data_IF_201298792229
#
_entry.id   IF_201298792229
#
_cell.length_a   1.000
_cell.length_b   1.000
_cell.length_c   1.000
_cell.angle_alpha   90.00
_cell.angle_beta   90.00
_cell.angle_gamma   90.00
#
_symmetry.space_group_name_H-M   'P 1'
#
loop_
_entity.id
_entity.type
_entity.pdbx_description
1 polymer ?
#
# COMPACT_ATOMS: atom_id res chain seq x y z
N UNK A 1 3.90 5.31 -16.04
CA UNK A 1 4.85 4.29 -16.55
C UNK A 1 4.54 3.08 -17.04
N UNK A 2 3.99 2.15 -16.44
CA UNK A 2 3.04 1.05 -17.46
C UNK A 2 2.87 1.17 -18.59
N UNK A 3 2.16 2.40 -18.47
CA UNK A 3 1.67 2.90 -20.19
C UNK A 3 2.61 2.85 -21.24
N UNK A 4 3.99 3.82 -20.43
CA UNK A 4 5.18 3.96 -21.95
C UNK A 4 6.22 2.79 -21.97
N UNK A 5 5.70 1.49 -20.80
CA UNK A 5 6.56 0.46 -21.25
C UNK A 5 5.50 -0.17 -22.58
N UNK A 6 4.16 -0.33 -22.40
CA UNK A 6 3.81 -0.80 -22.78
C UNK A 6 3.80 -0.32 -24.64
N UNK A 7 4.15 1.25 -24.91
CA UNK A 7 4.33 1.73 -25.92
C UNK A 7 5.61 1.31 -26.97
N UNK A 8 6.93 0.97 -25.75
CA UNK A 8 8.36 0.52 -26.50
C UNK A 8 7.45 -1.10 -26.49
N UNK A 9 7.33 -1.70 -25.70
CA UNK A 9 7.43 -3.54 -26.03
C UNK A 9 6.13 -3.74 -26.22
N UNK A 10 5.50 -4.26 -27.32
CA UNK A 10 4.02 -4.08 -27.38
C UNK A 10 3.86 -5.94 -27.25
N UNK A 11 5.11 -6.42 -27.47
CA UNK A 11 5.10 -7.81 -27.80
C UNK A 11 5.04 -8.65 -26.32
N UNK A 12 5.61 -7.91 -25.29
CA UNK A 12 5.57 -8.19 -23.78
C UNK A 12 3.96 -8.42 -23.22
N UNK A 13 3.22 -7.37 -24.31
CA UNK A 13 1.25 -7.29 -23.61
C UNK A 13 1.02 -8.08 -25.00
N UNK A 14 1.37 -8.89 -25.36
CA UNK A 14 0.30 -10.24 -26.48
C UNK A 14 0.00 -10.85 -25.77
N UNK A 15 -1.00 -11.91 -26.63
CA UNK A 15 -2.21 -12.85 -26.07
C UNK A 15 -1.80 -13.71 -24.46
N UNK A 16 -0.31 -13.59 -24.08
CA UNK A 16 -0.50 -14.68 -22.93
C UNK A 16 -0.08 -13.63 -21.59
N UNK A 17 -0.04 -12.35 -21.69
CA UNK A 17 0.50 -11.20 -20.78
C UNK A 17 -0.80 -11.26 -19.74
N UNK A 18 -2.18 -11.02 -20.52
CA UNK A 18 -3.02 -10.79 -19.39
C UNK A 18 -3.11 -11.98 -18.62
N UNK A 19 -3.27 -13.49 -19.30
CA UNK A 19 -3.27 -15.03 -18.09
C UNK A 19 -1.72 -14.80 -17.21
N UNK A 20 -0.83 -14.36 -17.86
CA UNK A 20 0.27 -14.75 -16.82
C UNK A 20 0.22 -13.50 -15.64
N UNK A 21 -0.56 -12.25 -15.58
CA UNK A 21 -0.61 -11.52 -14.75
C UNK A 21 -1.97 -11.77 -14.15
N UNK A 22 -2.73 -12.34 -14.59
CA UNK A 22 -4.04 -12.98 -14.09
C UNK A 22 -3.99 -14.32 -12.66
N UNK A 23 -2.68 -14.79 -13.18
CA UNK A 23 -2.11 -15.84 -12.94
C UNK A 23 -1.13 -15.27 -11.51
N UNK A 24 -0.26 -14.17 -11.89
CA UNK A 24 0.43 -13.89 -10.94
C UNK A 24 -0.29 -12.92 -9.97
N UNK A 25 -1.50 -12.27 -10.04
CA UNK A 25 -2.25 -11.98 -8.82
C UNK A 25 -3.08 -13.29 -8.40
N UNK A 26 -3.22 -13.87 -8.48
CA UNK A 26 -4.23 -15.10 -8.05
C UNK A 26 -3.32 -15.86 -6.83
N UNK A 27 -1.84 -16.23 -7.26
CA UNK A 27 -0.64 -16.59 -6.58
C UNK A 27 -0.72 -15.21 -5.30
N UNK A 28 -0.49 -14.43 -5.67
CA UNK A 28 0.13 -12.74 -4.60
C UNK A 28 -1.53 -12.76 -3.44
N UNK A 29 -2.80 -13.25 -4.32
CA UNK A 29 -3.83 -13.10 -3.25
C UNK A 29 -4.10 -14.47 -2.18
N UNK A 30 -3.54 -15.33 -2.56
CA UNK A 30 -3.35 -16.77 -1.74
C UNK A 30 -2.30 -16.82 -1.05
N UNK A 31 -0.98 -15.93 -1.04
CA UNK A 31 0.08 -15.57 -0.47
C UNK A 31 -0.87 -14.46 0.60
N UNK A 32 -1.26 -13.46 0.17
CA UNK A 32 -2.04 -12.87 1.40
C UNK A 32 -2.78 -12.88 2.12
N UNK A 33 -3.70 -14.20 1.60
CA UNK A 33 -4.41 -14.58 2.90
C UNK A 33 -4.03 -15.37 3.55
N UNK A 34 -2.43 -16.44 2.99
CA UNK A 34 -1.90 -17.46 4.79
C UNK A 34 -1.13 -15.90 5.13
N UNK A 35 -0.93 -14.88 5.02
CA UNK A 35 -0.39 -13.63 5.73
C UNK A 35 -1.51 -13.31 6.58
N UNK A 36 -2.61 -12.84 6.29
CA UNK A 36 -3.63 -12.74 7.43
C UNK A 36 -3.84 -13.66 8.04
N UNK A 37 -4.71 -15.04 7.80
CA UNK A 37 -4.39 -16.02 8.74
C UNK A 37 -3.48 -16.24 9.84
N UNK A 38 -2.10 -15.40 9.43
CA UNK A 38 -0.95 -15.62 10.43
C UNK A 38 -1.29 -14.34 11.02
N UNK A 39 -1.72 -13.27 10.73
CA UNK A 39 -1.63 -12.01 11.61
C UNK A 39 -3.26 -12.54 12.63
N UNK A 40 -4.18 -12.58 12.08
CA UNK A 40 -5.17 -13.19 12.81
C UNK A 40 -5.39 -14.31 13.79
N UNK A 41 -3.89 -15.28 13.62
CA UNK A 41 -3.73 -16.22 14.47
C UNK A 41 -3.75 -16.21 16.06
N UNK A 42 -2.85 -14.69 15.90
CA UNK A 42 -2.84 -13.93 17.32
C UNK A 42 -3.78 -13.31 18.03
N UNK A 43 -5.00 -13.33 17.52
CA UNK A 43 -6.34 -12.74 17.49
C UNK A 43 -7.02 -11.82 16.79
N UNK A 44 -7.93 -12.02 17.09
CA UNK A 44 -8.98 -11.17 16.06
C UNK A 44 -8.82 -9.34 16.75
N UNK A 45 -9.17 -9.16 15.22
CA UNK A 45 -9.68 -7.43 15.20
C UNK A 45 -10.91 -7.00 15.94
N UNK A 46 -10.84 -6.58 16.59
CA UNK A 46 -12.77 -6.24 17.38
C UNK A 46 -13.27 -5.21 16.10
N UNK A 47 -12.21 -4.49 15.59
CA UNK A 47 -13.07 -3.39 14.65
C UNK A 47 -12.40 -3.51 13.10
N UNK A 48 -11.87 -4.56 12.94
CA UNK A 48 -12.24 -5.07 11.33
C UNK A 48 -12.42 -5.76 10.92
N UNK A 49 -13.16 -6.70 10.45
CA UNK A 49 -13.63 -8.51 10.74
C UNK A 49 -12.76 -8.91 9.51
N UNK A 50 -12.72 -9.93 9.11
CA UNK A 50 -11.98 -10.81 8.16
C UNK A 50 -12.91 -10.42 6.73
N UNK A 51 -14.08 -10.55 7.12
CA UNK A 51 -15.34 -10.40 5.75
C UNK A 51 -14.27 -8.86 4.64
N UNK A 52 -14.36 -8.42 5.48
CA UNK A 52 -14.48 -6.74 5.22
C UNK A 52 -12.49 -6.42 4.84
N UNK A 53 -12.03 -7.47 5.16
CA UNK A 53 -10.57 -7.41 4.71
C UNK A 53 -10.33 -8.07 3.73
N UNK A 54 -11.35 -9.13 3.36
CA UNK A 54 -10.77 -10.05 2.32
C UNK A 54 -11.84 -9.38 0.82
N UNK A 55 -12.58 -8.37 0.96
CA UNK A 55 -13.50 -7.57 0.27
C UNK A 55 -12.49 -6.63 -0.01
N UNK A 56 -11.73 -5.84 0.72
CA UNK A 56 -10.63 -5.14 0.38
C UNK A 56 -9.70 -5.10 -0.82
N UNK A 57 -8.83 -6.36 -0.12
CA UNK A 57 -7.89 -7.10 -1.15
C UNK A 57 -8.35 -7.44 -2.41
N UNK A 58 -9.81 -7.98 -2.51
CA UNK A 58 -10.24 -8.02 -3.68
C UNK A 58 -10.40 -6.57 -4.57
N UNK A 59 -11.15 -6.03 -3.97
CA UNK A 59 -11.19 -4.63 -4.54
C UNK A 59 -9.81 -4.09 -5.34
N UNK A 60 -8.89 -4.25 -4.27
CA UNK A 60 -7.28 -3.24 -4.37
C UNK A 60 -6.79 -4.16 -5.49
N UNK A 61 -6.89 -5.71 -5.49
CA UNK A 61 -6.37 -6.30 -6.67
C UNK A 61 -6.84 -6.03 -8.12
N UNK A 62 -8.36 -5.63 -8.06
CA UNK A 62 -8.54 -5.01 -9.18
C UNK A 62 -8.56 -3.84 -10.18
N UNK A 63 -8.37 -2.84 -8.72
CA UNK A 63 -8.44 -1.94 -8.96
C UNK A 63 -6.74 -1.62 -9.83
N UNK A 64 -5.99 -2.84 -9.57
CA UNK A 64 -4.49 -2.82 -9.24
C UNK A 64 -4.58 -3.27 -10.79
N UNK A 65 -5.46 -5.02 -11.38
CA UNK A 65 -5.77 -4.82 -12.82
C UNK A 65 -6.37 -3.91 -13.74
N UNK A 66 -6.89 -3.02 -13.56
CA UNK A 66 -7.60 -1.51 -14.11
C UNK A 66 -6.55 -1.09 -14.72
N UNK A 67 -5.52 -0.75 -13.51
CA UNK A 67 -4.31 0.08 -13.60
C UNK A 67 -3.82 -0.25 -15.13
N UNK A 68 -3.63 -1.69 -14.98
CA UNK A 68 -2.96 -2.27 -16.24
C UNK A 68 -3.44 -2.75 -17.72
N UNK A 69 -4.40 -2.21 -17.65
CA UNK A 69 -5.66 -2.25 -18.96
C UNK A 69 -6.00 -4.38 -18.86
N UNK A 70 -6.26 -5.14 -17.44
CA UNK A 70 -6.54 -6.37 -17.06
C UNK A 70 -7.56 -6.54 -16.83
N UNK A 71 -8.26 -7.24 -17.43
CA UNK A 71 -10.23 -7.49 -17.07
C UNK A 71 -9.57 -8.23 -15.41
N UNK A 72 -10.73 -7.76 -14.14
CA UNK A 72 -11.14 -7.78 -12.57
C UNK A 72 -11.09 -9.39 -12.88
N UNK A 73 -10.69 -10.12 -11.60
CA UNK A 73 -10.63 -11.33 -11.75
C UNK A 73 -11.55 -11.84 -10.73
N UNK A 74 -11.62 -10.91 -9.55
CA UNK A 74 -12.33 -10.86 -8.49
C UNK A 74 -13.64 -10.09 -8.22
N UNK A 75 -14.91 -10.71 -7.54
CA UNK A 75 -16.23 -10.46 -7.12
C UNK A 75 -16.29 -9.75 -6.35
N UNK A 76 -16.48 -8.46 -6.08
CA UNK A 76 -16.48 -7.86 -4.59
C UNK A 76 -18.04 -7.33 -4.39
N UNK A 77 -18.18 -7.21 -3.30
CA UNK A 77 -19.35 -6.73 -2.65
C UNK A 77 -19.69 -5.26 -2.16
N UNK A 78 -20.23 -4.13 -2.94
CA UNK A 78 -19.69 -3.00 -2.49
C UNK A 78 -20.54 -2.41 -1.26
N UNK A 79 -21.11 -3.16 -0.27
CA UNK A 79 -21.73 -2.82 0.66
C UNK A 79 -20.66 -3.31 1.85
N UNK A 80 -19.84 -4.17 1.63
CA UNK A 80 -19.29 -4.02 2.83
C UNK A 80 -17.74 -3.66 2.34
N UNK A 81 -17.29 -3.21 0.92
CA UNK A 81 -16.36 -2.16 0.73
C UNK A 81 -16.65 -0.81 1.28
N UNK A 82 -17.96 -0.56 1.42
CA UNK A 82 -18.38 1.06 1.92
C UNK A 82 -18.06 1.01 3.86
N UNK A 83 -18.14 -0.01 3.79
CA UNK A 83 -17.72 -0.07 5.23
C UNK A 83 -16.78 -0.07 5.59
N UNK A 84 -15.23 -0.49 4.61
CA UNK A 84 -14.17 -0.46 4.76
C UNK A 84 -13.24 1.55 4.34
N UNK A 85 -14.52 1.84 3.86
CA UNK A 85 -13.89 3.46 3.18
C UNK A 85 -13.41 4.21 4.06
N UNK A 86 -13.50 3.92 5.43
CA UNK A 86 -13.10 5.00 6.46
C UNK A 86 -11.30 4.56 6.60
N UNK A 87 -10.70 3.39 6.13
CA UNK A 87 -9.44 3.03 5.86
C UNK A 87 -8.67 3.76 4.74
N UNK A 88 -9.21 4.13 3.70
CA UNK A 88 -8.81 4.88 2.36
C UNK A 88 -8.60 6.01 3.19
N UNK A 89 -9.51 6.51 3.86
CA UNK A 89 -9.94 8.63 4.44
C UNK A 89 -8.51 8.46 5.20
N UNK A 90 -8.17 7.11 5.93
CA UNK A 90 -7.36 7.56 7.08
C UNK A 90 -5.80 7.34 6.38
N UNK A 91 -5.74 6.50 5.47
CA UNK A 91 -4.58 5.98 4.55
C UNK A 91 -4.32 7.65 3.72
N UNK A 92 -4.89 8.15 3.13
CA UNK A 92 -5.19 9.24 2.57
C UNK A 92 -4.84 10.27 3.28
N UNK A 93 -5.21 10.24 4.61
CA UNK A 93 -5.53 11.48 5.48
C UNK A 93 -4.06 11.87 6.26
N UNK A 94 -3.81 10.10 6.62
CA UNK A 94 -2.38 10.43 7.23
C UNK A 94 -0.60 10.97 6.34
N UNK A 95 -1.00 11.40 4.56
CA UNK A 95 -0.53 11.46 3.94
C UNK A 95 -0.22 13.77 4.11
N UNK A 96 -0.94 14.16 4.81
CA UNK A 96 -1.08 15.39 5.14
C UNK A 96 -0.06 16.22 6.19
N UNK A 97 -0.17 15.41 7.65
CA UNK A 97 0.61 15.84 8.45
C UNK A 97 1.67 15.11 9.00
N UNK A 98 2.77 15.34 8.70
CA UNK A 98 3.85 14.61 8.56
C UNK A 98 5.40 15.65 7.82
N UNK A 99 5.26 16.83 7.83
CA UNK A 99 5.80 17.81 8.04
C UNK A 99 6.46 18.21 9.05
N UNK A 100 5.88 18.05 10.51
CA UNK A 100 6.48 18.46 11.70
C UNK A 100 6.91 16.77 12.75
N UNK A 101 6.26 16.12 12.23
CA UNK A 101 6.52 14.49 12.92
C UNK A 101 7.90 14.02 13.15
N UNK A 102 8.65 14.86 12.02
CA UNK A 102 10.10 13.99 12.20
C UNK A 102 10.64 15.00 13.59
N UNK A 103 10.15 14.88 14.74
CA UNK A 103 11.05 15.33 15.76
C UNK A 103 12.51 14.77 15.53
N UNK A 104 13.38 15.42 14.86
CA UNK A 104 14.90 15.40 15.46
C UNK A 104 15.24 15.10 16.76
N UNK A 105 15.53 14.09 17.46
CA UNK A 105 15.61 13.78 18.71
C UNK A 105 16.83 14.24 18.58
N UNK A 106 17.67 15.08 19.14
CA UNK A 106 18.74 14.96 19.89
C UNK A 106 20.00 15.50 19.02
N UNK A 107 20.61 16.96 18.96
CA UNK A 107 21.71 17.24 20.02
C UNK A 107 21.62 18.92 20.25
N UNK A 108 21.21 19.30 21.04
CA UNK A 108 21.44 20.78 21.55
C UNK A 108 23.03 21.24 21.93
N UNK A 109 23.94 20.80 20.44
CA UNK A 109 25.44 22.02 21.01
C UNK A 109 25.34 23.68 21.44
N UNK A 110 24.69 23.83 22.00
CA UNK A 110 25.24 25.40 22.71
C UNK A 110 26.46 25.19 23.27
N UNK A 111 27.88 25.15 22.68
CA UNK A 111 28.94 25.70 23.08
C UNK A 111 29.85 26.22 21.97
N UNK A 112 29.15 27.60 21.74
CA UNK A 112 30.30 28.72 21.30
C UNK A 112 31.95 27.69 21.59
N UNK A 113 33.06 27.88 20.75
CA UNK A 113 34.09 27.79 21.12
C UNK A 113 34.46 29.28 21.47
N UNK A 114 34.81 29.15 23.07
CA UNK A 114 35.60 30.60 23.06
C UNK A 114 37.22 30.56 22.76
N UNK A 115 37.17 30.64 21.80
CA UNK A 115 38.69 30.95 20.92
C UNK A 115 39.60 32.06 22.01
N UNK A 116 40.63 31.66 22.43
CA UNK A 116 41.61 32.73 23.83
C UNK A 116 41.77 34.27 23.35
N UNK A 117 41.77 34.29 21.80
CA UNK A 117 41.72 35.71 20.86
C UNK A 117 40.40 37.19 21.63
N UNK A 118 39.54 36.23 22.31
CA UNK A 118 38.43 37.81 22.73
C UNK A 118 38.96 37.98 24.41
N UNK A 119 39.99 37.85 24.41
CA UNK A 119 40.29 37.79 26.20
C UNK A 119 42.34 38.72 25.68
N UNK A 120 42.38 39.33 25.17
CA UNK A 120 43.85 40.14 25.13
C UNK A 120 43.66 41.28 23.92
#
# INVERSE_FOLDING_TARGET
>A
MVNTIREENPELFGDGFEEDVQEACRKAYEAEMDILDWIFSEGELDFLEREEIDEFLKDRFNQGLKNVDVEPIFETDDSLLEETRWFDEDIMMTKDNDFFSKRSTTYNKNTKSVTADDMF
#
